data_IF_339586352217
#
_entry.id   IF_339586352217
#
_cell.length_a   1.000
_cell.length_b   1.000
_cell.length_c   1.000
_cell.angle_alpha   90.00
_cell.angle_beta   90.00
_cell.angle_gamma   90.00
#
_symmetry.space_group_name_H-M   'P 1'
#
loop_
_entity.id
_entity.type
_entity.pdbx_description
1 polymer ?
#
# COMPACT_ATOMS: atom_id res chain seq x y z
N UNK A 1 -14.26 12.55 18.52
CA UNK A 1 -13.58 13.72 18.94
C UNK A 1 -11.85 13.19 18.95
N UNK A 2 -10.99 13.39 17.85
CA UNK A 2 -9.42 13.19 18.46
C UNK A 2 -9.21 13.14 19.58
N UNK A 3 -8.66 12.28 20.40
CA UNK A 3 -7.79 13.16 21.49
C UNK A 3 -6.58 14.01 21.36
N UNK A 4 -6.79 15.28 21.84
CA UNK A 4 -5.86 16.91 21.44
C UNK A 4 -5.09 16.68 23.02
N UNK A 5 -3.45 17.74 22.71
CA UNK A 5 -3.27 18.22 24.02
C UNK A 5 -2.65 19.54 22.84
N UNK A 6 -2.47 20.77 23.95
CA UNK A 6 -1.68 21.72 23.59
C UNK A 6 0.52 21.67 23.39
N UNK A 7 0.38 22.30 22.76
CA UNK A 7 1.69 22.66 22.24
C UNK A 7 2.02 24.35 22.16
N UNK A 8 3.34 24.69 22.75
CA UNK A 8 3.42 25.81 22.87
C UNK A 8 4.50 26.20 21.51
N UNK A 9 4.44 27.24 20.98
CA UNK A 9 5.71 27.79 20.53
C UNK A 9 6.29 29.05 20.77
N UNK A 10 7.90 28.12 21.33
CA UNK A 10 8.03 29.30 22.45
C UNK A 10 8.92 30.80 21.65
N UNK A 11 8.74 30.59 20.00
CA UNK A 11 9.44 31.78 19.15
C UNK A 11 8.30 32.92 19.39
N UNK A 12 7.10 32.56 19.11
CA UNK A 12 5.40 33.29 19.55
C UNK A 12 5.40 33.77 20.65
N UNK A 13 5.75 33.01 22.00
CA UNK A 13 5.51 33.46 23.40
C UNK A 13 6.03 34.97 23.38
N UNK A 14 5.22 35.54 24.32
CA UNK A 14 5.14 36.79 24.48
C UNK A 14 5.10 36.93 25.72
N UNK A 15 5.01 36.10 26.93
CA UNK A 15 5.07 35.88 28.08
C UNK A 15 4.21 36.65 28.75
N UNK A 16 2.76 37.27 28.23
CA UNK A 16 1.98 36.87 29.21
C UNK A 16 1.24 36.69 29.98
N UNK A 17 1.75 35.26 29.95
CA UNK A 17 0.96 34.21 30.96
C UNK A 17 -0.27 33.86 31.33
N UNK A 18 -1.16 34.17 30.58
CA UNK A 18 -2.09 34.00 30.61
C UNK A 18 -2.42 32.62 31.13
N UNK A 19 -1.85 31.83 30.09
CA UNK A 19 -2.33 30.45 30.15
C UNK A 19 -1.82 30.14 31.10
N UNK A 20 -1.18 30.26 32.02
CA UNK A 20 -0.87 29.74 33.54
C UNK A 20 -2.15 29.78 34.48
N UNK A 21 -3.29 30.53 34.29
CA UNK A 21 -4.24 30.89 35.09
C UNK A 21 -5.40 30.47 34.24
N UNK A 22 -5.47 30.35 33.31
CA UNK A 22 -6.82 29.15 32.65
C UNK A 22 -6.50 27.92 32.43
N UNK A 23 -5.65 27.37 32.72
CA UNK A 23 -5.25 25.79 32.48
C UNK A 23 -5.45 24.69 34.12
N UNK A 24 -6.68 23.97 34.00
CA UNK A 24 -7.39 23.46 34.75
C UNK A 24 -5.98 22.80 35.35
N UNK A 25 -5.56 22.16 34.76
CA UNK A 25 -4.44 20.81 35.25
C UNK A 25 -2.84 21.33 35.87
N UNK A 26 -2.67 22.82 35.41
CA UNK A 26 -1.44 23.46 35.42
C UNK A 26 -0.57 22.53 34.70
N UNK A 27 -0.75 22.16 33.75
CA UNK A 27 0.09 21.58 32.11
C UNK A 27 0.27 22.91 31.76
N UNK A 28 0.55 23.93 31.83
CA UNK A 28 1.44 25.13 30.39
C UNK A 28 2.03 25.62 32.10
N UNK A 29 1.92 25.01 33.81
CA UNK A 29 2.89 25.69 34.55
C UNK A 29 4.37 25.13 34.43
N UNK A 30 4.94 25.45 33.76
CA UNK A 30 6.30 24.43 33.32
C UNK A 30 7.42 25.94 33.27
N UNK A 31 8.96 25.38 33.94
CA UNK A 31 10.14 26.34 34.05
C UNK A 31 10.29 26.22 32.53
N UNK A 32 10.20 25.63 31.80
CA UNK A 32 11.39 25.77 30.64
C UNK A 32 10.10 26.44 29.74
N UNK A 33 8.37 26.32 29.57
CA UNK A 33 7.50 27.00 29.05
C UNK A 33 7.02 25.65 28.27
N UNK A 34 7.22 24.76 28.16
CA UNK A 34 7.29 23.41 27.54
C UNK A 34 5.89 22.66 27.99
N UNK A 35 4.81 23.00 27.69
CA UNK A 35 3.56 22.14 28.19
C UNK A 35 3.73 20.98 28.48
N UNK A 36 3.32 20.35 29.71
CA UNK A 36 3.16 18.90 30.29
C UNK A 36 2.16 18.46 29.49
N UNK A 37 2.88 17.20 28.63
CA UNK A 37 1.37 16.39 27.63
C UNK A 37 1.04 15.87 28.71
N UNK A 38 1.57 15.26 30.13
CA UNK A 38 1.07 13.93 31.07
C UNK A 38 -0.01 14.37 31.92
N UNK A 39 -0.38 15.80 31.71
CA UNK A 39 -1.66 16.90 32.78
C UNK A 39 -2.24 17.24 31.52
N UNK A 40 -1.89 17.59 30.26
CA UNK A 40 -2.94 18.37 29.78
C UNK A 40 -4.12 17.48 29.44
N UNK A 41 -5.06 17.81 29.10
CA UNK A 41 -6.46 17.08 29.44
C UNK A 41 -7.14 17.72 27.64
N UNK A 42 -6.59 18.53 26.96
CA UNK A 42 -7.02 19.05 25.79
C UNK A 42 -7.96 19.48 25.63
N UNK A 43 -8.61 20.14 26.40
CA UNK A 43 -9.70 21.27 27.03
C UNK A 43 -9.30 22.50 25.55
N UNK A 44 -8.40 23.31 25.58
CA UNK A 44 -7.81 24.22 24.94
C UNK A 44 -8.30 25.44 25.30
N UNK A 45 -8.31 25.88 26.27
CA UNK A 45 -9.01 27.25 27.23
C UNK A 45 -7.58 27.79 27.17
N UNK A 46 -5.81 26.84 27.20
CA UNK A 46 -4.56 28.08 27.09
C UNK A 46 -4.73 28.10 25.54
N UNK A 47 -4.91 28.02 24.26
CA UNK A 47 -4.69 28.25 22.80
C UNK A 47 -5.46 29.57 23.07
N UNK A 48 -7.05 29.33 23.69
CA UNK A 48 -8.13 30.64 23.16
C UNK A 48 -7.24 31.80 24.14
N UNK A 49 -7.08 31.78 25.16
CA UNK A 49 -6.61 32.52 25.80
C UNK A 49 -5.27 33.37 24.70
N UNK A 50 -4.03 31.99 24.57
CA UNK A 50 -2.82 33.01 24.22
C UNK A 50 -3.04 34.36 23.21
N UNK A 51 -2.79 35.40 23.64
CA UNK A 51 -3.10 36.87 22.92
C UNK A 51 -2.14 36.90 21.57
N UNK A 52 -0.94 36.05 21.47
CA UNK A 52 0.07 36.19 20.67
C UNK A 52 -0.13 34.43 19.57
N UNK A 53 -1.32 33.90 20.14
CA UNK A 53 -1.10 32.48 19.48
C UNK A 53 -0.25 31.55 19.77
N UNK A 54 0.21 31.75 20.33
CA UNK A 54 1.55 31.12 20.68
C UNK A 54 1.19 29.21 21.13
N UNK A 55 0.14 28.80 21.46
CA UNK A 55 -0.53 27.89 21.64
C UNK A 55 -1.42 27.38 21.04
N UNK A 56 -1.03 26.12 20.18
CA UNK A 56 -1.90 25.35 18.71
C UNK A 56 -2.43 23.83 20.19
N UNK A 57 -3.74 23.40 19.46
CA UNK A 57 -4.02 22.20 20.24
C UNK A 57 -3.52 21.04 19.04
N UNK A 58 -3.32 19.90 19.26
CA UNK A 58 -2.70 19.26 18.11
C UNK A 58 -3.42 17.50 18.32
N UNK A 59 -3.63 16.66 17.84
CA UNK A 59 -3.84 15.47 18.00
C UNK A 59 -2.83 14.30 18.50
N UNK A 60 -3.16 14.04 19.72
CA UNK A 60 -2.60 12.45 20.19
C UNK A 60 -1.90 11.41 19.09
N UNK A 61 -2.89 11.57 18.02
CA UNK A 61 -2.43 10.61 17.18
C UNK A 61 -3.09 11.17 15.67
N UNK A 62 -1.88 11.67 15.10
CA UNK A 62 -1.81 12.30 13.58
C UNK A 62 -2.58 11.40 12.76
N UNK A 63 -3.78 11.56 11.83
CA UNK A 63 -4.41 10.94 11.24
C UNK A 63 -3.32 10.31 10.00
N UNK A 64 -3.88 8.90 9.59
CA UNK A 64 -3.08 8.33 8.69
C UNK A 64 -3.43 8.80 7.42
N UNK A 65 -1.47 9.07 6.72
CA UNK A 65 -1.27 10.01 5.56
C UNK A 65 -2.28 9.72 4.60
N UNK A 66 -2.48 10.43 3.68
CA UNK A 66 -3.09 10.14 2.14
C UNK A 66 -2.01 9.76 1.30
N UNK A 67 -1.51 9.07 0.69
CA UNK A 67 -0.78 8.60 -0.63
C UNK A 67 -1.26 10.06 -1.53
N UNK A 68 -0.34 11.00 -1.94
CA UNK A 68 -0.59 11.79 -3.26
C UNK A 68 -0.25 11.35 -4.27
N UNK A 69 -1.08 11.21 -5.22
CA UNK A 69 -0.94 10.56 -6.36
C UNK A 69 0.49 11.56 -7.37
N UNK A 70 0.53 10.38 -8.23
CA UNK A 70 1.72 10.92 -8.72
C UNK A 70 2.11 12.32 -10.05
N UNK A 71 0.94 12.40 -10.13
CA UNK A 71 0.73 13.60 -11.04
C UNK A 71 0.93 14.71 -9.80
N UNK A 72 1.03 14.66 -8.54
CA UNK A 72 0.90 15.66 -7.46
C UNK A 72 2.65 15.50 -7.23
N UNK A 73 3.20 14.26 -6.68
CA UNK A 73 4.49 14.15 -6.44
C UNK A 73 5.05 14.66 -7.59
N UNK A 74 4.93 14.52 -8.51
CA UNK A 74 5.60 15.11 -10.21
C UNK A 74 5.92 16.64 -10.06
N UNK A 75 4.44 17.41 -9.78
CA UNK A 75 4.36 18.93 -9.55
C UNK A 75 5.31 19.26 -8.74
N UNK A 76 5.44 18.70 -7.46
CA UNK A 76 6.31 18.86 -6.12
C UNK A 76 7.42 19.09 -6.45
N UNK A 77 7.64 17.48 -7.31
CA UNK A 77 9.77 17.71 -7.68
C UNK A 77 9.78 18.48 -9.29
N UNK A 78 9.02 18.96 -9.19
CA UNK A 78 9.37 20.11 -10.53
C UNK A 78 9.41 21.71 -9.51
N UNK A 79 8.20 21.85 -9.07
CA UNK A 79 8.85 22.82 -8.10
C UNK A 79 9.66 23.37 -7.48
N UNK A 80 10.06 21.96 -6.62
CA UNK A 80 11.29 21.61 -6.02
C UNK A 80 12.35 22.16 -7.49
N UNK A 81 12.96 21.64 -7.91
CA UNK A 81 13.91 21.51 -8.86
C UNK A 81 13.83 23.47 -9.24
N UNK A 82 13.31 23.77 -9.48
CA UNK A 82 13.08 25.54 -9.39
C UNK A 82 13.14 26.50 -8.38
N UNK A 83 13.11 25.73 -7.72
CA UNK A 83 13.63 26.27 -6.42
C UNK A 83 15.19 26.36 -6.13
N UNK A 84 15.70 24.96 -6.18
CA UNK A 84 16.94 24.96 -5.96
C UNK A 84 17.53 25.55 -7.24
N UNK A 85 17.16 25.75 -8.54
CA UNK A 85 18.11 26.79 -9.07
C UNK A 85 17.63 27.84 -9.20
N UNK A 86 16.89 28.65 -8.62
CA UNK A 86 16.68 30.27 -7.82
C UNK A 86 17.31 30.23 -7.06
N UNK A 87 17.62 29.73 -5.85
CA UNK A 87 18.92 29.16 -4.91
C UNK A 87 20.33 29.43 -5.32
N UNK A 88 20.74 28.87 -6.46
CA UNK A 88 21.81 28.63 -7.41
C UNK A 88 22.13 30.06 -7.53
N UNK A 89 21.30 30.53 -8.13
CA UNK A 89 21.06 32.19 -8.81
C UNK A 89 21.52 32.83 -7.73
N UNK A 90 20.75 32.61 -6.94
CA UNK A 90 20.83 33.29 -5.45
C UNK A 90 21.99 34.04 -4.74
N UNK A 91 22.83 32.29 -4.42
CA UNK A 91 24.09 32.15 -3.99
C UNK A 91 25.51 33.05 -5.18
N UNK A 92 24.71 33.53 -6.34
CA UNK A 92 26.11 33.76 -7.02
C UNK A 92 26.01 35.45 -7.35
N UNK A 93 24.73 36.19 -6.53
CA UNK A 93 24.62 37.69 -6.61
C UNK A 93 25.06 38.11 -5.06
N UNK A 94 25.78 39.40 -5.16
CA UNK A 94 26.25 40.33 -3.96
C UNK A 94 24.83 40.88 -3.35
N UNK A 95 24.99 40.81 -1.96
CA UNK A 95 23.72 41.74 -1.60
C UNK A 95 22.78 40.70 -0.55
N UNK A 96 22.35 42.05 0.80
CA UNK A 96 21.45 41.03 1.46
C UNK A 96 20.35 40.25 1.04
N UNK A 97 19.54 40.82 -0.08
CA UNK A 97 18.66 40.81 -0.64
C UNK A 97 18.96 39.54 -1.27
N UNK A 98 19.90 38.97 -2.18
CA UNK A 98 20.31 37.57 -2.61
C UNK A 98 20.81 36.35 -1.53
N UNK A 99 21.43 37.15 -0.28
CA UNK A 99 21.89 35.80 0.81
C UNK A 99 20.23 35.34 1.50
N UNK A 100 19.27 36.52 1.19
CA UNK A 100 17.54 36.55 1.98
C UNK A 100 17.23 34.86 0.95
N UNK A 101 17.25 35.52 -0.31
CA UNK A 101 16.24 34.69 -1.35
C UNK A 101 17.23 33.62 -0.93
N UNK A 102 18.43 33.38 -1.46
CA UNK A 102 18.80 32.00 -1.46
C UNK A 102 18.31 30.96 0.09
N UNK A 103 18.58 31.74 0.93
CA UNK A 103 17.91 31.22 2.40
C UNK A 103 16.26 30.42 1.90
N UNK A 104 15.91 31.45 1.65
CA UNK A 104 14.16 31.01 1.21
C UNK A 104 13.79 29.95 0.78
N UNK A 105 14.74 30.11 -0.55
CA UNK A 105 14.40 29.29 -1.62
C UNK A 105 15.14 27.46 -0.87
N UNK A 106 16.30 27.81 -0.33
CA UNK A 106 16.60 26.07 0.29
C UNK A 106 15.31 26.00 1.08
N UNK A 107 15.30 26.74 2.34
CA UNK A 107 13.95 26.32 3.16
C UNK A 107 12.70 25.68 2.11
N UNK A 108 12.33 26.34 0.99
CA UNK A 108 11.04 26.34 0.90
C UNK A 108 11.48 24.46 -0.32
N UNK A 109 12.43 24.77 -1.11
CA UNK A 109 13.32 23.40 -1.44
C UNK A 109 13.00 22.02 -0.47
N UNK A 110 13.65 22.04 0.85
CA UNK A 110 13.63 21.39 1.93
C UNK A 110 11.99 21.16 2.30
N UNK A 111 11.00 21.89 2.80
CA UNK A 111 9.87 21.53 2.74
C UNK A 111 9.02 20.98 1.37
N UNK A 112 9.24 21.36 0.37
CA UNK A 112 8.70 21.07 -0.52
C UNK A 112 9.23 19.09 -1.06
N UNK A 113 10.31 18.96 -0.69
CA UNK A 113 10.77 17.61 -0.64
C UNK A 113 10.66 16.66 0.81
N UNK A 114 10.18 17.23 1.93
CA UNK A 114 9.41 16.44 2.91
C UNK A 114 8.25 16.51 2.52
N UNK A 115 7.42 16.99 1.74
CA UNK A 115 6.27 17.14 1.56
C UNK A 115 5.63 16.13 0.64
N UNK A 116 6.95 15.78 -1.11
CA UNK A 116 6.67 15.15 -1.92
C UNK A 116 7.10 13.70 -1.57
N UNK A 117 8.56 13.74 -0.74
CA UNK A 117 8.90 12.58 -0.24
C UNK A 117 8.61 11.72 1.30
N UNK A 118 8.00 12.62 1.72
CA UNK A 118 7.33 11.92 3.13
C UNK A 118 8.17 11.88 4.35
N UNK A 119 8.89 12.84 4.72
CA UNK A 119 9.50 12.89 6.19
C UNK A 119 8.76 13.46 7.18
N UNK A 120 7.54 12.45 7.89
CA UNK A 120 7.02 12.69 9.13
C UNK A 120 7.61 11.77 10.02
N UNK A 121 8.01 12.03 11.40
CA UNK A 121 8.65 11.07 12.23
C UNK A 121 8.43 10.12 12.22
N UNK A 122 7.19 9.88 12.25
CA UNK A 122 6.97 8.57 12.05
C UNK A 122 6.38 7.46 11.06
N UNK A 123 7.36 8.14 9.45
CA UNK A 123 6.83 7.48 8.23
C UNK A 123 7.66 6.31 8.59
N UNK A 124 7.43 5.35 7.64
CA UNK A 124 8.83 4.60 7.37
C UNK A 124 9.71 5.07 6.59
N UNK A 125 10.01 5.97 5.88
CA UNK A 125 11.35 6.73 5.85
C UNK A 125 11.86 7.16 6.35
N UNK A 126 11.39 7.65 7.48
CA UNK A 126 11.82 8.43 8.88
C UNK A 126 12.28 6.94 9.70
N UNK A 127 11.87 5.92 9.78
CA UNK A 127 12.16 4.68 10.28
C UNK A 127 13.03 4.08 9.84
N UNK A 128 13.36 4.21 8.32
CA UNK A 128 14.45 3.20 7.36
C UNK A 128 15.65 4.38 7.94
N UNK A 129 15.20 5.33 7.73
CA UNK A 129 16.61 6.26 7.70
C UNK A 129 17.22 6.17 9.37
N UNK A 130 16.38 6.08 10.42
CA UNK A 130 16.45 6.13 11.74
C UNK A 130 17.56 4.44 11.85
N UNK A 131 16.71 3.38 11.31
CA UNK A 131 17.51 1.79 11.45
C UNK A 131 18.80 2.43 10.50
N UNK A 132 19.25 3.01 9.58
CA UNK A 132 20.20 3.10 8.62
C UNK A 132 21.18 3.96 10.03
N UNK A 133 21.29 4.21 10.33
CA UNK A 133 21.84 5.21 11.01
C UNK A 133 22.32 4.12 12.58
N UNK A 134 21.48 2.82 12.81
CA UNK A 134 22.37 1.83 13.82
C UNK A 134 22.91 1.25 12.42
N UNK A 135 22.77 1.03 11.57
CA UNK A 135 23.56 0.06 10.73
C UNK A 135 24.57 0.36 10.71
N UNK A 136 25.16 1.76 10.41
CA UNK A 136 25.76 2.59 9.99
C UNK A 136 27.37 2.37 11.13
N UNK A 137 28.70 2.52 10.70
CA UNK A 137 30.01 3.41 12.02
C UNK A 137 30.15 4.58 12.16
N UNK A 138 29.97 4.90 13.27
CA UNK A 138 29.30 6.40 13.19
C UNK A 138 31.22 6.65 14.37
N UNK A 139 30.90 7.84 14.01
CA UNK A 139 32.13 8.09 15.39
C UNK A 139 31.90 8.70 16.58
N UNK A 140 33.13 8.50 17.35
CA UNK A 140 32.75 8.31 19.11
C UNK A 140 31.99 9.98 19.46
N UNK A 141 31.18 9.55 19.98
CA UNK A 141 29.64 10.56 20.75
C UNK A 141 28.41 10.13 19.57
N UNK A 142 28.34 10.02 18.55
CA UNK A 142 27.04 9.54 18.29
C UNK A 142 25.83 8.63 19.25
N UNK A 143 24.95 9.80 19.47
CA UNK A 143 23.66 9.44 20.03
C UNK A 143 22.84 7.84 20.29
N UNK A 144 23.56 7.08 19.84
CA UNK A 144 23.14 5.62 19.45
C UNK A 144 21.85 5.30 20.45
N UNK A 145 21.94 5.61 21.36
CA UNK A 145 20.78 5.43 22.42
C UNK A 145 19.34 5.90 22.21
N UNK A 146 19.75 6.84 21.81
CA UNK A 146 18.19 8.50 21.28
C UNK A 146 18.02 7.74 20.09
N UNK A 147 18.21 7.49 18.94
CA UNK A 147 18.09 6.68 17.98
C UNK A 147 17.09 5.44 18.41
N UNK A 148 17.33 4.63 19.09
CA UNK A 148 16.50 3.53 19.33
C UNK A 148 15.29 4.21 20.63
N UNK A 149 15.72 5.04 21.17
CA UNK A 149 14.35 5.65 21.64
C UNK A 149 13.53 6.34 20.85
N UNK A 150 14.05 6.99 19.85
CA UNK A 150 12.85 7.43 18.69
C UNK A 150 12.57 6.01 18.00
N UNK A 151 13.02 5.32 17.61
CA UNK A 151 12.30 4.18 16.81
C UNK A 151 11.04 3.04 17.83
N UNK A 152 11.53 3.58 19.02
CA UNK A 152 10.16 2.89 19.89
C UNK A 152 9.15 4.13 20.23
N UNK A 153 9.82 4.75 20.14
CA UNK A 153 8.52 5.98 20.42
C UNK A 153 7.50 6.45 19.30
N UNK A 154 8.19 5.65 17.85
CA UNK A 154 7.40 5.67 16.68
C UNK A 154 6.50 4.67 16.82
N UNK A 155 6.32 3.57 17.26
CA UNK A 155 6.03 2.01 17.59
C UNK A 155 4.19 2.60 17.53
N UNK A 156 3.52 2.80 17.31
CA UNK A 156 1.89 2.90 17.23
C UNK A 156 1.24 1.53 18.01
N UNK A 157 -0.23 2.06 18.52
CA UNK A 157 -0.94 0.66 18.00
C UNK A 157 -1.50 -0.05 17.33
N UNK A 158 -1.09 0.30 16.20
CA UNK A 158 -0.71 -0.54 14.64
C UNK A 158 0.25 -1.27 14.52
N UNK A 159 1.24 -0.73 14.92
CA UNK A 159 2.41 -1.49 15.07
C UNK A 159 2.94 -2.53 15.98
N UNK A 160 1.72 -1.97 16.92
CA UNK A 160 1.71 -3.53 18.22
C UNK A 160 0.62 -4.68 17.15
N UNK A 161 -0.47 -4.10 16.43
CA UNK A 161 -1.01 -5.21 15.32
C UNK A 161 -0.27 -5.71 13.99
N UNK A 162 0.90 -5.00 14.00
CA UNK A 162 1.46 -5.25 12.85
C UNK A 162 2.60 -6.12 13.62
N UNK A 163 2.88 -5.89 14.94
CA UNK A 163 3.85 -7.03 15.37
C UNK A 163 2.98 -8.39 15.31
N UNK A 164 1.96 -8.46 15.60
CA UNK A 164 0.96 -9.77 15.62
C UNK A 164 0.86 -10.12 14.30
N UNK A 165 0.49 -9.20 13.09
CA UNK A 165 0.49 -9.06 11.84
C UNK A 165 1.42 -10.02 10.72
N UNK A 166 2.76 -10.23 11.30
CA UNK A 166 4.20 -10.53 11.00
C UNK A 166 3.63 -11.89 10.16
N UNK A 167 2.93 -12.72 11.13
CA UNK A 167 2.71 -14.18 10.56
C UNK A 167 1.69 -14.47 9.50
N UNK A 168 0.71 -13.17 9.37
CA UNK A 168 -0.39 -13.40 8.74
C UNK A 168 0.34 -12.77 7.10
N UNK A 169 1.26 -11.87 6.94
CA UNK A 169 1.68 -11.44 6.14
C UNK A 169 2.31 -12.41 5.58
N UNK A 170 3.65 -12.86 6.59
CA UNK A 170 4.36 -14.12 6.01
C UNK A 170 3.27 -15.39 5.76
N UNK A 171 2.11 -15.68 6.31
CA UNK A 171 0.90 -16.44 5.57
C UNK A 171 0.99 -15.96 3.84
N UNK A 172 0.11 -15.13 3.92
CA UNK A 172 -0.21 -14.56 2.86
C UNK A 172 0.96 -14.47 1.69
N UNK A 173 2.55 -14.42 1.74
CA UNK A 173 3.61 -14.13 1.00
C UNK A 173 3.66 -15.52 0.98
N UNK A 174 3.45 -16.67 1.70
CA UNK A 174 3.82 -17.94 1.60
C UNK A 174 2.62 -18.66 0.28
N UNK A 175 1.21 -18.23 0.72
CA UNK A 175 0.26 -18.27 -0.19
C UNK A 175 0.28 -17.76 -1.60
N UNK A 176 1.22 -16.58 -1.72
CA UNK A 176 1.20 -16.00 -3.09
C UNK A 176 2.23 -17.22 -3.88
N UNK A 177 3.48 -17.62 -2.72
CA UNK A 177 4.65 -18.07 -3.76
C UNK A 177 4.20 -19.65 -4.05
N UNK A 178 3.19 -19.98 -3.47
CA UNK A 178 2.90 -21.85 -3.49
C UNK A 178 2.18 -21.63 -4.62
N UNK A 179 1.45 -21.10 -4.58
CA UNK A 179 0.19 -20.31 -5.98
C UNK A 179 0.92 -20.47 -7.03
N UNK A 180 2.03 -19.88 -7.22
CA UNK A 180 3.20 -19.39 -8.76
C UNK A 180 3.66 -20.93 -8.72
N UNK A 181 4.35 -21.28 -7.89
CA UNK A 181 4.98 -22.50 -7.70
C UNK A 181 4.10 -23.43 -8.11
N UNK A 182 2.57 -24.08 -7.78
CA UNK A 182 1.81 -24.75 -8.27
C UNK A 182 1.66 -24.26 -10.06
N UNK A 183 1.34 -23.21 -10.43
CA UNK A 183 1.41 -23.57 -12.15
C UNK A 183 2.74 -23.08 -12.45
N UNK A 184 3.70 -23.06 -12.16
CA UNK A 184 4.89 -23.52 -12.86
C UNK A 184 5.41 -24.90 -12.69
N UNK A 185 4.93 -25.36 -11.62
CA UNK A 185 5.38 -26.88 -12.14
C UNK A 185 4.20 -27.63 -12.94
N UNK A 186 2.68 -27.11 -12.66
CA UNK A 186 2.05 -27.73 -14.04
C UNK A 186 2.43 -27.16 -15.35
N UNK A 187 2.93 -26.63 -15.47
CA UNK A 187 3.20 -26.22 -17.01
C UNK A 187 4.40 -26.79 -17.45
N UNK A 188 5.67 -26.85 -16.37
CA UNK A 188 6.63 -27.46 -16.27
C UNK A 188 6.77 -29.09 -16.76
N UNK A 189 5.66 -29.85 -15.85
CA UNK A 189 5.01 -31.26 -15.88
C UNK A 189 4.88 -31.57 -17.28
N UNK A 190 3.35 -30.75 -18.41
CA UNK A 190 3.54 -30.44 -19.57
C UNK A 190 4.43 -30.42 -20.60
N UNK A 191 5.24 -29.55 -20.20
CA UNK A 191 7.13 -29.41 -21.13
C UNK A 191 7.58 -30.97 -21.29
N UNK A 192 7.64 -31.22 -19.92
CA UNK A 192 8.46 -32.45 -19.24
C UNK A 192 8.02 -33.80 -20.39
N UNK A 193 6.58 -34.02 -20.21
CA UNK A 193 5.84 -34.76 -21.44
C UNK A 193 5.94 -35.11 -22.55
N UNK A 194 6.00 -33.83 -23.44
CA UNK A 194 6.13 -33.80 -24.47
C UNK A 194 7.21 -33.69 -24.76
N UNK A 195 8.35 -33.97 -24.25
CA UNK A 195 9.75 -33.95 -24.51
C UNK A 195 10.28 -35.49 -23.79
N UNK A 196 9.34 -36.21 -23.48
CA UNK A 196 9.46 -37.58 -22.99
C UNK A 196 9.70 -37.76 -21.95
N UNK A 197 10.25 -37.13 -21.13
CA UNK A 197 10.47 -37.16 -19.76
C UNK A 197 9.92 -37.74 -18.83
N UNK A 198 8.94 -38.90 -19.16
CA UNK A 198 8.09 -39.27 -18.42
C UNK A 198 7.97 -39.32 -16.48
N UNK A 199 9.33 -39.36 -16.24
CA UNK A 199 9.54 -39.80 -14.81
C UNK A 199 9.69 -37.88 -14.22
N UNK A 200 10.09 -37.11 -14.66
CA UNK A 200 10.18 -35.94 -14.61
C UNK A 200 8.70 -34.79 -14.46
N UNK A 201 7.69 -34.97 -15.44
CA UNK A 201 6.67 -35.12 -15.73
C UNK A 201 5.57 -35.50 -14.59
N UNK A 202 5.81 -36.65 -14.02
CA UNK A 202 5.46 -37.45 -12.88
C UNK A 202 5.80 -36.63 -11.88
N UNK A 203 7.06 -36.46 -11.42
CA UNK A 203 7.35 -35.19 -10.63
C UNK A 203 6.98 -34.00 -9.96
N UNK A 204 6.80 -33.29 -11.55
CA UNK A 204 6.00 -31.93 -11.27
C UNK A 204 5.22 -32.18 -11.41
N UNK A 205 3.84 -33.22 -11.42
CA UNK A 205 2.57 -33.35 -11.40
C UNK A 205 2.33 -33.19 -9.42
N UNK A 206 3.26 -34.36 -9.48
CA UNK A 206 3.20 -34.47 -7.80
C UNK A 206 3.34 -33.45 -7.03
N UNK A 207 4.82 -32.81 -6.88
CA UNK A 207 5.00 -31.51 -6.60
C UNK A 207 4.01 -30.39 -6.62
N UNK A 208 3.67 -30.03 -7.72
CA UNK A 208 2.10 -29.31 -8.31
C UNK A 208 0.96 -29.29 -7.16
N UNK A 209 0.86 -30.83 -7.01
CA UNK A 209 -0.58 -31.08 -6.23
C UNK A 209 -0.60 -30.81 -4.69
N UNK A 210 1.07 -30.96 -4.25
CA UNK A 210 1.76 -30.64 -2.65
C UNK A 210 1.77 -29.02 -2.52
N UNK A 211 1.89 -28.42 -3.42
CA UNK A 211 1.82 -27.23 -3.35
C UNK A 211 0.69 -26.11 -3.57
N UNK A 212 -0.39 -27.00 -4.04
CA UNK A 212 -1.79 -26.73 -4.07
C UNK A 212 -2.51 -27.14 -2.32
N UNK A 213 -2.01 -28.32 -1.67
CA UNK A 213 -1.99 -28.06 -0.62
C UNK A 213 -1.73 -27.30 0.86
N UNK A 214 -0.23 -27.04 0.12
CA UNK A 214 0.61 -25.96 1.05
C UNK A 214 -0.62 -24.37 1.01
N UNK A 215 -0.78 -23.92 -0.38
CA UNK A 215 -1.44 -22.53 -1.14
C UNK A 215 -2.76 -22.56 -0.10
N UNK A 216 -3.68 -24.10 -0.09
CA UNK A 216 -4.56 -23.75 0.35
C UNK A 216 -5.05 -23.96 2.18
N UNK A 217 -3.92 -24.34 2.41
CA UNK A 217 -3.64 -24.34 3.94
C UNK A 217 -3.19 -22.98 4.64
N UNK A 218 -2.40 -22.80 4.13
CA UNK A 218 -1.43 -20.77 4.11
C UNK A 218 -3.08 -19.96 4.42
N UNK A 219 -3.78 -20.20 3.42
CA UNK A 219 -5.01 -19.60 2.90
C UNK A 219 -5.94 -19.35 4.26
N UNK A 220 -6.38 -20.91 4.37
CA UNK A 220 -7.22 -21.21 5.67
C UNK A 220 -7.02 -20.42 7.03
N UNK A 221 -5.21 -20.88 7.23
CA UNK A 221 -5.11 -20.60 8.67
C UNK A 221 -5.00 -18.73 8.88
N UNK A 222 -4.53 -17.80 7.63
CA UNK A 222 -4.88 -16.89 7.25
C UNK A 222 -6.42 -16.59 7.35
N UNK A 223 -7.22 -16.85 7.41
CA UNK A 223 -8.98 -16.62 8.07
C UNK A 223 -9.47 -16.12 6.57
N UNK A 224 -8.82 -16.69 5.51
CA UNK A 224 -9.08 -15.63 4.12
C UNK A 224 -10.30 -16.60 3.87
N UNK A 225 -10.59 -17.33 4.23
CA UNK A 225 -11.85 -18.14 3.57
C UNK A 225 -13.20 -17.91 4.35
N UNK A 226 -14.19 -17.18 3.65
CA UNK A 226 -15.25 -16.79 4.46
C UNK A 226 -16.50 -17.74 4.10
N UNK A 227 -17.55 -17.39 4.29
CA UNK A 227 -18.61 -17.96 3.27
C UNK A 227 -18.85 -18.05 2.26
N UNK A 228 -19.32 -18.86 1.59
CA UNK A 228 -19.71 -18.87 0.27
C UNK A 228 -19.91 -17.74 -0.25
N UNK A 229 -21.06 -16.90 -0.08
CA UNK A 229 -21.42 -15.80 -0.20
C UNK A 229 -20.61 -14.69 -0.06
N UNK A 230 -19.79 -14.83 0.90
CA UNK A 230 -18.30 -13.70 0.95
C UNK A 230 -17.57 -14.26 -0.01
N UNK A 231 -17.03 -15.35 -0.25
CA UNK A 231 -16.16 -15.94 -1.45
C UNK A 231 -16.48 -15.61 -2.92
N UNK A 232 -17.56 -15.66 -2.82
CA UNK A 232 -18.26 -15.22 -4.17
C UNK A 232 -18.47 -13.94 -4.53
N UNK A 233 -18.58 -12.65 -3.41
CA UNK A 233 -18.43 -11.43 -3.49
C UNK A 233 -16.93 -10.87 -3.54
N UNK A 234 -16.06 -11.78 -2.95
CA UNK A 234 -14.52 -11.66 -3.40
C UNK A 234 -14.10 -12.03 -4.80
N UNK A 235 -14.61 -12.94 -5.27
CA UNK A 235 -14.71 -13.31 -6.35
C UNK A 235 -15.19 -12.06 -7.49
N UNK A 236 -16.32 -11.99 -7.35
CA UNK A 236 -16.92 -10.76 -8.73
C UNK A 236 -16.17 -9.46 -8.11
N UNK A 237 -15.58 -9.29 -7.44
CA UNK A 237 -14.68 -8.02 -7.35
C UNK A 237 -13.37 -8.17 -7.84
N UNK A 238 -12.76 -9.33 -7.70
CA UNK A 238 -11.41 -9.99 -8.35
C UNK A 238 -11.78 -9.52 -9.95
N UNK A 239 -12.15 -10.09 -10.60
CA UNK A 239 -12.55 -10.24 -11.34
C UNK A 239 -13.34 -9.24 -12.28
N UNK A 240 -13.75 -8.28 -12.02
CA UNK A 240 -13.61 -7.12 -12.10
C UNK A 240 -12.74 -6.09 -12.23
N UNK A 241 -11.81 -5.87 -11.01
CA UNK A 241 -10.84 -5.12 -11.20
C UNK A 241 -10.14 -5.85 -12.36
N UNK A 242 -10.17 -6.82 -12.55
CA UNK A 242 -9.16 -7.73 -13.55
C UNK A 242 -9.56 -7.32 -14.92
N UNK A 243 -10.69 -6.85 -15.65
CA UNK A 243 -11.45 -6.74 -16.65
C UNK A 243 -11.39 -5.88 -16.89
N UNK A 244 -11.85 -4.34 -15.81
CA UNK A 244 -11.94 -3.11 -16.11
C UNK A 244 -11.08 -2.10 -15.87
N UNK A 245 -9.83 -3.03 -14.97
CA UNK A 245 -8.86 -1.92 -14.61
C UNK A 245 -7.57 -2.85 -15.31
N UNK A 246 -7.21 -3.89 -14.16
CA UNK A 246 -6.09 -4.08 -14.76
C UNK A 246 -5.61 -4.44 -15.97
N UNK A 247 -6.47 -5.57 -16.94
CA UNK A 247 -5.89 -5.68 -18.20
C UNK A 247 -5.83 -5.03 -19.29
N UNK A 248 -7.21 -3.85 -19.27
CA UNK A 248 -7.03 -3.20 -20.16
C UNK A 248 -5.89 -2.15 -20.56
N UNK A 249 -5.30 -1.81 -18.96
CA UNK A 249 -3.45 -1.28 -19.40
C UNK A 249 -2.72 -1.85 -20.26
N UNK A 250 -2.39 -3.55 -19.31
CA UNK A 250 -1.43 -4.57 -20.09
C UNK A 250 -2.01 -4.71 -21.61
N UNK A 251 -2.82 -4.80 -22.17
CA UNK A 251 -3.14 -4.45 -23.48
C UNK A 251 -2.80 -3.81 -24.06
N UNK A 252 -2.95 -2.24 -23.61
CA UNK A 252 -2.52 -0.82 -24.13
C UNK A 252 -1.21 -1.17 -24.26
N UNK A 253 -0.71 -1.91 -23.30
CA UNK A 253 1.16 -1.23 -23.05
C UNK A 253 1.83 -2.13 -23.79
N UNK A 254 1.02 -4.05 -23.91
CA UNK A 254 1.77 -4.66 -24.88
C UNK A 254 1.12 -4.13 -26.45
N UNK A 255 0.29 -3.34 -26.96
CA UNK A 255 0.00 -3.05 -28.06
C UNK A 255 0.83 -1.89 -28.50
N UNK A 256 1.76 -0.95 -27.48
CA UNK A 256 2.35 0.16 -27.38
C UNK A 256 3.97 -0.52 -27.98
N UNK A 257 4.15 -1.52 -27.30
CA UNK A 257 5.55 -2.19 -26.93
C UNK A 257 5.39 -3.44 -28.83
N UNK A 258 4.35 -3.64 -29.26
CA UNK A 258 4.49 -4.37 -30.62
C UNK A 258 3.89 -5.62 -30.22
N UNK A 259 4.10 -5.95 -29.00
CA UNK A 259 4.13 -7.34 -28.82
C UNK A 259 2.59 -8.33 -28.72
N UNK A 260 2.59 -8.76 -30.12
CA UNK A 260 1.34 -9.27 -30.11
C UNK A 260 0.82 -10.60 -29.45
N UNK A 261 2.07 -10.99 -28.79
CA UNK A 261 1.88 -12.28 -28.19
C UNK A 261 0.98 -12.07 -26.70
N UNK A 262 1.99 -11.30 -25.89
CA UNK A 262 1.09 -10.77 -25.09
C UNK A 262 -0.33 -9.70 -25.09
N UNK A 263 -0.15 -8.96 -25.89
CA UNK A 263 -1.51 -8.40 -26.19
C UNK A 263 -2.68 -9.30 -26.36
N UNK A 264 -2.65 -10.58 -27.25
CA UNK A 264 -3.95 -11.77 -27.19
C UNK A 264 -3.86 -12.37 -26.15
N UNK A 265 -2.43 -12.56 -24.99
CA UNK A 265 -2.72 -13.04 -23.58
C UNK A 265 -3.43 -12.66 -23.11
N UNK A 266 -3.44 -10.95 -22.75
CA UNK A 266 -4.06 -10.15 -21.96
C UNK A 266 -5.56 -10.27 -22.63
N UNK A 267 -5.94 -10.48 -23.77
CA UNK A 267 -7.21 -9.66 -24.29
C UNK A 267 -8.14 -10.70 -24.48
N UNK A 268 -7.60 -12.04 -23.86
CA UNK A 268 -7.82 -13.44 -23.88
C UNK A 268 -8.83 -13.78 -22.16
N UNK A 269 -7.90 -13.29 -21.62
CA UNK A 269 -7.95 -13.35 -19.91
C UNK A 269 -8.65 -11.75 -19.73
N UNK A 270 -8.84 -10.98 -19.84
CA UNK A 270 -9.64 -10.08 -19.70
C UNK A 270 -11.30 -9.69 -19.91
N UNK A 271 -11.83 -10.34 -21.51
CA UNK A 271 -13.01 -11.35 -22.23
C UNK A 271 -13.26 -12.14 -21.14
N UNK A 272 -12.66 -12.87 -20.75
CA UNK A 272 -12.99 -14.71 -19.66
C UNK A 272 -13.15 -13.86 -18.48
N UNK A 273 -12.86 -12.85 -18.14
CA UNK A 273 -12.89 -12.75 -16.94
C UNK A 273 -14.06 -11.68 -16.56
N UNK A 274 -14.16 -11.10 -17.58
CA UNK A 274 -15.99 -10.43 -17.95
C UNK A 274 -16.89 -11.03 -17.73
N UNK A 275 -16.92 -12.84 -18.13
CA UNK A 275 -17.77 -13.79 -18.16
C UNK A 275 -17.41 -14.29 -16.87
N UNK A 276 -16.46 -14.30 -16.25
CA UNK A 276 -16.03 -15.26 -14.63
C UNK A 276 -17.20 -14.22 -13.58
N UNK A 277 -16.85 -12.88 -13.98
CA UNK A 277 -17.39 -11.60 -12.95
C UNK A 277 -18.77 -11.89 -12.92
N UNK A 278 -19.17 -12.03 -14.27
CA UNK A 278 -20.89 -11.97 -14.46
C UNK A 278 -21.02 -13.87 -13.87
N UNK A 279 -21.02 -15.03 -14.00
CA UNK A 279 -21.12 -15.99 -13.79
C UNK A 279 -21.02 -16.04 -11.86
N UNK A 280 -19.98 -15.55 -11.38
CA UNK A 280 -20.11 -15.26 -10.07
C UNK A 280 -20.99 -14.53 -9.30
N UNK A 281 -21.48 -13.38 -10.01
CA UNK A 281 -23.05 -12.27 -9.68
C UNK A 281 -23.79 -13.19 -9.63
N UNK A 282 -23.90 -14.47 -10.63
CA UNK A 282 -25.45 -14.95 -10.67
C UNK A 282 -25.54 -15.96 -9.70
N UNK A 283 -24.30 -16.92 -9.53
CA UNK A 283 -24.20 -17.58 -8.11
C UNK A 283 -24.72 -17.20 -7.18
N UNK A 284 -24.02 -16.05 -7.03
CA UNK A 284 -23.98 -14.95 -5.78
C UNK A 284 -25.73 -14.75 -5.38
N UNK A 285 -26.31 -14.10 -6.30
CA UNK A 285 -27.54 -14.00 -6.63
C UNK A 285 -28.38 -14.93 -6.50
N UNK A 286 -27.98 -16.54 -6.93
CA UNK A 286 -28.88 -17.56 -6.61
C UNK A 286 -28.34 -18.58 -6.03
N UNK A 287 -27.51 -18.14 -4.42
CA UNK A 287 -27.12 -18.96 -4.08
C UNK A 287 -27.76 -20.57 -3.15
N UNK A 288 -29.38 -20.47 -3.20
CA UNK A 288 -30.25 -21.36 -2.83
C UNK A 288 -30.66 -22.65 -3.84
N UNK A 289 -30.01 -21.97 -4.97
CA UNK A 289 -30.26 -22.91 -6.24
C UNK A 289 -29.99 -24.30 -5.99
N UNK A 290 -30.88 -25.18 -6.33
CA UNK A 290 -30.99 -27.02 -5.85
C UNK A 290 -30.95 -27.59 -7.47
N UNK A 291 -30.99 -26.89 -8.43
CA UNK A 291 -30.93 -27.57 -10.02
C UNK A 291 -29.35 -27.55 -10.12
N UNK A 292 -28.75 -28.54 -10.73
CA UNK A 292 -27.51 -28.87 -11.29
C UNK A 292 -27.30 -27.61 -12.21
N UNK A 293 -26.39 -26.56 -12.14
CA UNK A 293 -25.76 -26.09 -13.29
C UNK A 293 -24.61 -26.84 -13.94
N UNK A 294 -24.35 -27.26 -14.95
CA UNK A 294 -22.97 -27.05 -15.76
C UNK A 294 -22.11 -26.20 -16.29
N UNK A 295 -21.05 -26.27 -16.11
CA UNK A 295 -19.90 -25.19 -16.50
C UNK A 295 -18.93 -26.11 -17.35
N UNK A 296 -18.69 -25.62 -18.69
CA UNK A 296 -17.69 -25.77 -19.78
C UNK A 296 -16.82 -24.30 -20.10
N UNK A 297 -15.56 -25.31 -19.85
CA UNK A 297 -14.23 -24.51 -19.96
C UNK A 297 -13.77 -24.54 -21.47
N UNK A 298 -13.39 -23.18 -21.80
CA UNK A 298 -12.56 -23.36 -22.64
C UNK A 298 -11.04 -23.83 -22.80
N UNK A 299 -10.64 -24.88 -22.95
CA UNK A 299 -8.78 -25.15 -22.49
C UNK A 299 -7.58 -24.23 -23.84
N UNK A 300 -8.11 -23.24 -24.56
CA UNK A 300 -7.17 -22.11 -25.06
C UNK A 300 -7.32 -21.11 -24.60
N UNK A 301 -8.63 -20.19 -23.57
CA UNK A 301 -8.53 -19.07 -23.42
C UNK A 301 -8.78 -18.79 -22.36
N UNK A 302 -9.62 -19.58 -21.11
CA UNK A 302 -10.33 -19.13 -20.22
C UNK A 302 -11.98 -18.98 -20.11
N UNK A 303 -12.40 -18.93 -21.37
CA UNK A 303 -13.74 -18.93 -21.12
C UNK A 303 -14.54 -19.48 -20.38
N UNK A 304 -15.69 -19.57 -19.67
CA UNK A 304 -16.79 -20.38 -19.11
C UNK A 304 -18.24 -20.19 -19.86
N UNK A 305 -18.61 -21.37 -20.19
CA UNK A 305 -20.22 -20.99 -20.86
C UNK A 305 -21.03 -22.45 -20.03
N UNK A 306 -22.24 -21.71 -19.82
CA UNK A 306 -23.18 -22.92 -18.86
C UNK A 306 -24.04 -23.48 -20.00
N UNK A 307 -23.45 -24.14 -21.48
CA UNK A 307 -23.88 -24.71 -22.66
C UNK A 307 -22.32 -24.82 -23.47
N UNK A 308 -22.57 -26.27 -24.19
CA UNK A 308 -21.43 -26.14 -25.15
C UNK A 308 -21.39 -25.54 -26.18
N UNK A 309 -21.10 -24.53 -26.51
CA UNK A 309 -21.35 -23.73 -28.01
C UNK A 309 -20.86 -23.88 -29.05
N UNK A 310 -21.23 -23.78 -30.43
CA UNK A 310 -20.63 -24.59 -31.72
C UNK A 310 -19.09 -23.82 -31.54
N UNK A 311 -19.19 -22.66 -31.51
CA UNK A 311 -17.63 -21.89 -31.06
C UNK A 311 -17.39 -21.38 -30.16
N UNK A 312 -16.02 -21.10 -29.34
CA UNK A 312 -15.91 -20.00 -28.53
C UNK A 312 -15.79 -18.79 -28.48
N UNK A 313 -16.60 -17.91 -28.12
CA UNK A 313 -17.23 -16.70 -28.58
C UNK A 313 -15.76 -15.92 -28.57
N UNK A 314 -14.69 -15.85 -27.37
CA UNK A 314 -13.37 -15.35 -27.31
C UNK A 314 -12.53 -15.65 -28.36
N UNK A 315 -12.10 -16.99 -28.77
CA UNK A 315 -11.08 -17.52 -29.24
C UNK A 315 -11.32 -18.40 -30.86
N UNK A 316 -12.61 -18.25 -31.01
CA UNK A 316 -13.15 -19.25 -32.04
C UNK A 316 -12.68 -21.14 -32.01
N UNK A 317 -11.95 -21.13 -30.91
CA UNK A 317 -12.08 -23.11 -30.65
C UNK A 317 -13.32 -23.66 -30.99
N UNK A 318 -13.41 -24.88 -31.63
CA UNK A 318 -14.43 -25.89 -31.17
C UNK A 318 -15.47 -26.12 -30.03
N UNK A 319 -16.36 -25.91 -29.62
CA UNK A 319 -17.41 -26.67 -28.79
C UNK A 319 -16.60 -27.67 -28.04
N UNK A 320 -16.80 -28.90 -28.86
CA UNK A 320 -16.50 -30.11 -28.66
C UNK A 320 -14.83 -30.54 -28.06
N UNK A 321 -13.77 -28.60 -28.08
CA UNK A 321 -13.18 -28.81 -26.81
C UNK A 321 -13.10 -28.93 -25.46
N UNK A 322 -14.27 -28.23 -25.28
CA UNK A 322 -14.45 -27.74 -24.14
C UNK A 322 -14.60 -28.49 -23.00
N UNK A 323 -14.24 -28.61 -22.03
CA UNK A 323 -14.06 -29.18 -20.57
C UNK A 323 -15.36 -28.79 -19.70
N UNK A 324 -15.96 -29.98 -19.64
CA UNK A 324 -17.32 -30.33 -18.69
C UNK A 324 -16.94 -30.14 -17.58
N UNK A 325 -16.98 -29.52 -16.41
CA UNK A 325 -17.54 -29.40 -14.97
C UNK A 325 -19.11 -29.47 -14.24
#
# INVERSE_FOLDING_TARGET
>A
MADKYAVRNIRLCTKDCLCLYVCPTGATDTENSIIDVAKCIGCGDCADACPSGAISMVPKEYPKQQDKTEPVINALKALMRNKSEQENIAAGLPGKLAVAIEKSNHIMAEDIIREAGYMLPQSDNAKEFLQSLLEQNHPEGFPKGTVEKLLEAFKNEEDKKVSENKTLKNLMAAFTGESEANRKYTAYANKAEKDGKMNAAKLFRAAADAETLHAIKHFEVAGKIGSTADNLKEGVKGETYEYKEMYPDFVKEAEAEGNKAAQMSFTFAMKAEEVHAGLYQEALENLDQTEEVFYYLCPVCGNIEKFVPEQCSICSVPGAKFIKY
#
